data_IF_142856139283
#
_entry.id   IF_142856139283
#
_cell.length_a   1.000
_cell.length_b   1.000
_cell.length_c   1.000
_cell.angle_alpha   90.00
_cell.angle_beta   90.00
_cell.angle_gamma   90.00
#
_symmetry.space_group_name_H-M   'P 1'
#
loop_
_entity.id
_entity.type
_entity.pdbx_description
1 polymer ?
#
# COMPACT_ATOMS: atom_id res chain seq x y z
N UNK A 1 4.32 -4.41 -5.75
CA UNK A 1 3.02 -3.89 -6.61
C UNK A 1 2.17 -4.88 -7.64
N UNK A 2 3.32 -5.33 -8.38
CA UNK A 2 2.65 -6.23 -9.42
C UNK A 2 1.93 -7.81 -8.73
N UNK A 3 2.54 -8.27 -7.67
CA UNK A 3 2.19 -9.88 -7.02
C UNK A 3 0.83 -9.66 -6.38
N UNK A 4 0.12 -8.39 -6.13
CA UNK A 4 -0.88 -8.50 -5.42
C UNK A 4 -2.45 -8.60 -6.51
N UNK A 5 -1.81 -7.88 -8.32
CA UNK A 5 -3.05 -7.96 -8.57
C UNK A 5 -2.95 -9.71 -9.26
N UNK A 6 -1.46 -10.46 -9.32
CA UNK A 6 -1.62 -11.68 -9.97
C UNK A 6 -2.43 -12.81 -8.86
N UNK A 7 -2.39 -12.41 -7.10
CA UNK A 7 -2.38 -13.63 -6.15
C UNK A 7 -4.37 -12.85 -5.97
N UNK A 8 -4.50 -11.56 -6.48
CA UNK A 8 -5.83 -11.25 -6.02
C UNK A 8 -6.90 -12.24 -6.97
N UNK A 9 -6.35 -12.18 -8.52
CA UNK A 9 -7.09 -12.63 -9.51
C UNK A 9 -6.93 -14.34 -9.30
N UNK A 10 -6.39 -15.13 -8.76
CA UNK A 10 -6.18 -16.22 -8.77
C UNK A 10 -6.79 -17.18 -7.61
N UNK A 11 -7.27 -16.32 -6.29
CA UNK A 11 -8.04 -16.69 -5.17
C UNK A 11 -9.49 -16.24 -5.63
N UNK A 12 -10.45 -16.19 -7.14
CA UNK A 12 -12.05 -16.19 -7.02
C UNK A 12 -12.51 -17.52 -6.56
N UNK A 13 -12.75 -17.46 -4.94
CA UNK A 13 -13.02 -18.28 -4.62
C UNK A 13 -15.23 -18.35 -4.32
N UNK A 14 -15.72 -19.07 -4.85
CA UNK A 14 -16.94 -19.07 -4.57
C UNK A 14 -18.03 -18.59 -3.27
N UNK A 15 -16.72 -19.30 -2.13
CA UNK A 15 -17.35 -19.01 -0.45
C UNK A 15 -17.00 -17.60 -0.48
N UNK A 16 -17.95 -16.81 -0.22
CA UNK A 16 -17.58 -15.11 0.14
C UNK A 16 -17.13 -15.06 1.24
N UNK A 17 -16.84 -15.99 2.50
CA UNK A 17 -15.89 -15.90 3.84
C UNK A 17 -14.84 -15.97 3.26
N UNK A 18 -14.16 -16.93 2.75
CA UNK A 18 -12.85 -17.11 2.17
C UNK A 18 -12.52 -16.18 1.35
N UNK A 19 -13.08 -15.73 0.54
CA UNK A 19 -12.55 -14.59 -0.46
C UNK A 19 -12.51 -13.38 0.55
N UNK A 20 -13.56 -12.95 1.38
CA UNK A 20 -13.57 -11.44 2.17
C UNK A 20 -12.23 -12.10 2.93
N UNK A 21 -11.92 -12.95 3.72
CA UNK A 21 -10.78 -13.02 4.61
C UNK A 21 -9.41 -13.02 3.44
N UNK A 22 -9.14 -13.55 2.68
CA UNK A 22 -8.47 -13.64 1.97
C UNK A 22 -8.09 -12.45 0.90
N UNK A 23 -8.76 -11.53 0.61
CA UNK A 23 -8.88 -10.14 0.56
C UNK A 23 -8.27 -9.27 1.38
N UNK A 24 -8.88 -9.14 2.24
CA UNK A 24 -8.46 -8.34 3.65
C UNK A 24 -7.29 -9.00 4.04
N UNK A 25 -6.48 -10.52 4.36
CA UNK A 25 -5.22 -9.99 4.59
C UNK A 25 -4.44 -9.76 3.58
N UNK A 26 -4.74 -9.74 2.01
CA UNK A 26 -3.47 -9.52 0.89
C UNK A 26 -3.61 -7.72 1.72
N UNK A 27 -4.75 -7.04 1.59
CA UNK A 27 -5.03 -5.70 1.97
C UNK A 27 -4.11 -5.27 3.29
N UNK A 28 -3.90 -6.07 4.15
CA UNK A 28 -3.64 -5.95 5.43
C UNK A 28 -1.87 -6.13 5.36
N UNK A 29 -1.80 -7.32 4.86
CA UNK A 29 -0.16 -7.25 4.48
C UNK A 29 0.45 -6.29 4.01
N UNK A 30 0.37 -5.78 2.65
CA UNK A 30 0.24 -5.18 1.52
C UNK A 30 0.57 -3.19 2.47
N UNK A 31 -0.46 -3.39 3.62
CA UNK A 31 -0.62 -2.13 4.58
C UNK A 31 0.61 -1.83 5.83
N UNK A 32 0.45 -3.31 6.36
CA UNK A 32 1.87 -3.39 6.50
C UNK A 32 3.11 -3.31 6.75
N UNK A 33 3.38 -3.60 5.03
CA UNK A 33 4.76 -3.73 4.50
C UNK A 33 4.69 -2.35 4.18
N UNK A 34 3.75 -1.67 4.02
CA UNK A 34 4.00 -0.12 3.70
C UNK A 34 4.09 0.67 5.05
N UNK A 35 3.21 0.60 6.15
CA UNK A 35 3.63 0.82 7.21
C UNK A 35 4.65 0.34 7.83
N UNK A 36 5.53 -0.47 7.57
CA UNK A 36 6.87 -0.68 8.08
C UNK A 36 7.81 0.02 7.50
N UNK A 37 7.82 0.19 6.09
CA UNK A 37 8.94 1.17 5.19
C UNK A 37 8.57 2.55 5.82
N UNK A 38 7.46 3.34 6.06
CA UNK A 38 6.89 4.10 6.26
C UNK A 38 7.80 4.32 8.10
N UNK A 39 7.58 3.74 8.72
CA UNK A 39 7.94 3.97 10.06
C UNK A 39 9.97 3.74 9.81
N UNK A 40 10.15 3.17 8.97
CA UNK A 40 11.63 3.53 8.94
C UNK A 40 12.37 3.80 8.49
N UNK A 41 11.65 4.87 7.36
CA UNK A 41 11.47 6.62 6.92
C UNK A 41 12.09 7.46 8.03
N UNK A 42 10.88 7.07 8.70
CA UNK A 42 10.39 8.19 9.50
C UNK A 42 11.40 8.68 10.60
N UNK A 43 11.80 6.71 11.24
CA UNK A 43 13.25 6.52 12.16
C UNK A 43 14.10 7.34 11.59
N UNK A 44 14.38 7.26 10.67
CA UNK A 44 15.94 7.56 9.71
C UNK A 44 16.02 9.40 9.59
N UNK A 45 14.30 9.61 9.55
CA UNK A 45 14.61 10.97 9.18
C UNK A 45 15.11 12.23 10.47
N UNK A 46 14.06 11.22 11.69
CA UNK A 46 14.24 11.97 13.52
C UNK A 46 15.89 11.61 13.63
N UNK A 47 16.86 10.12 13.58
CA UNK A 47 18.31 10.28 13.32
C UNK A 47 19.13 11.20 12.87
N UNK A 48 18.57 11.52 11.38
CA UNK A 48 19.21 12.46 10.51
C UNK A 48 18.90 13.96 11.75
N UNK A 49 17.56 14.43 12.23
CA UNK A 49 17.19 15.92 12.81
C UNK A 49 18.33 15.36 14.19
N UNK A 50 18.34 14.46 15.15
CA UNK A 50 19.31 13.93 16.35
C UNK A 50 21.00 14.60 16.08
N UNK A 51 21.01 14.08 14.62
CA UNK A 51 22.47 13.85 14.30
C UNK A 51 22.65 15.94 13.64
N UNK A 52 21.96 16.47 12.97
CA UNK A 52 21.74 17.78 12.77
C UNK A 52 21.35 19.00 14.17
N UNK A 53 20.86 18.26 14.82
CA UNK A 53 20.67 19.04 16.37
C UNK A 53 22.11 19.32 17.18
N UNK A 54 22.61 17.95 17.20
CA UNK A 54 23.86 17.97 17.72
C UNK A 54 25.21 18.54 17.04
N UNK A 55 25.14 18.79 15.95
CA UNK A 55 26.37 20.08 15.33
C UNK A 55 25.70 20.88 15.28
N UNK A 56 24.46 21.59 15.66
CA UNK A 56 24.26 22.86 15.59
C UNK A 56 24.74 23.39 16.94
N UNK A 57 24.11 22.43 18.27
CA UNK A 57 25.39 22.80 19.76
C UNK A 57 26.81 22.85 19.53
N UNK A 58 27.72 21.95 18.77
CA UNK A 58 28.89 22.34 18.18
C UNK A 58 29.08 23.45 17.49
N UNK A 59 28.24 24.46 16.92
CA UNK A 59 28.26 25.59 16.35
C UNK A 59 28.78 25.35 14.87
N UNK A 60 28.02 24.77 14.69
CA UNK A 60 28.80 23.90 13.06
C UNK A 60 27.17 24.59 12.46
N UNK A 61 27.27 25.23 11.28
CA UNK A 61 26.44 25.71 10.23
C UNK A 61 25.88 24.30 9.52
N UNK A 62 24.44 24.87 9.58
CA UNK A 62 23.75 23.22 8.50
C UNK A 62 23.58 23.55 7.05
N UNK A 63 23.90 23.32 6.15
CA UNK A 63 23.49 23.47 5.20
C UNK A 63 21.84 23.36 4.80
N UNK A 64 21.10 24.47 4.19
CA UNK A 64 19.66 24.08 4.36
C UNK A 64 18.94 23.05 3.56
N UNK A 65 20.24 21.64 2.76
CA UNK A 65 19.67 20.74 2.31
C UNK A 65 19.85 19.53 3.11
N UNK A 66 20.38 19.51 4.40
CA UNK A 66 20.65 19.01 5.34
C UNK A 66 19.10 19.35 6.85
N UNK A 67 18.63 20.40 6.71
CA UNK A 67 17.66 20.73 7.20
C UNK A 67 16.26 20.86 6.61
N UNK A 68 16.00 19.93 4.80
CA UNK A 68 15.23 19.86 4.60
C UNK A 68 14.45 18.43 4.78
N UNK A 69 16.08 17.80 5.25
CA UNK A 69 15.78 16.60 5.16
C UNK A 69 15.27 16.17 6.97
N UNK A 70 15.42 16.94 7.91
CA UNK A 70 14.92 16.70 8.84
C UNK A 70 13.42 16.01 8.92
N UNK A 71 13.32 15.48 10.06
CA UNK A 71 11.80 14.87 10.16
C UNK A 71 10.32 15.92 10.36
N UNK A 72 9.52 15.22 9.72
CA UNK A 72 8.27 16.63 9.95
C UNK A 72 6.91 15.43 9.57
N UNK A 73 6.19 15.09 10.32
CA UNK A 73 4.97 14.21 10.83
C UNK A 73 4.09 14.41 8.79
N UNK A 74 3.56 16.03 8.53
CA UNK A 74 3.34 16.27 7.11
C UNK A 74 3.72 15.56 5.90
N UNK A 75 6.13 15.77 6.35
CA UNK A 75 6.22 15.36 4.92
C UNK A 75 6.16 13.22 4.33
N UNK A 76 5.66 12.67 5.08
CA UNK A 76 4.79 11.36 4.73
C UNK A 76 3.58 11.18 4.07
N UNK A 77 3.07 12.05 4.59
CA UNK A 77 1.57 12.60 4.12
C UNK A 77 1.90 13.05 3.08
N UNK A 78 2.35 14.00 2.37
CA UNK A 78 2.91 14.65 0.91
C UNK A 78 3.63 13.83 0.20
N UNK A 79 4.46 12.95 0.30
CA UNK A 79 4.88 11.85 0.18
C UNK A 79 4.03 11.02 -0.99
N UNK A 80 3.06 10.07 0.09
CA UNK A 80 1.55 9.50 -0.17
C UNK A 80 0.90 10.59 -1.33
N UNK A 81 0.77 11.53 -1.30
CA UNK A 81 -0.15 12.00 -2.07
C UNK A 81 0.38 12.49 -3.45
N UNK A 82 1.86 13.00 -3.27
CA UNK A 82 2.45 13.01 -4.71
C UNK A 82 2.32 11.76 -5.38
N UNK A 83 3.44 10.50 -4.24
CA UNK A 83 3.17 9.73 -5.28
C UNK A 83 1.93 9.26 -5.93
N UNK A 84 0.51 9.10 -5.15
CA UNK A 84 -0.50 8.78 -5.46
C UNK A 84 -1.53 9.98 -6.62
N UNK A 85 -1.29 10.48 -6.28
CA UNK A 85 -2.10 11.78 -7.13
C UNK A 85 -2.28 11.27 -8.72
N UNK A 86 -1.34 10.97 -9.86
CA UNK A 86 -1.55 10.27 -10.97
C UNK A 86 -3.07 9.50 -11.14
N UNK A 87 -2.70 8.21 -10.12
CA UNK A 87 -3.42 7.84 -10.05
C UNK A 87 -4.96 7.98 -9.52
N UNK A 88 -4.70 8.77 -8.93
CA UNK A 88 -5.91 9.72 -7.62
C UNK A 88 -6.98 10.37 -8.76
N UNK A 89 -6.19 10.76 -9.77
CA UNK A 89 -7.01 12.14 -10.40
C UNK A 89 -7.19 11.19 -12.22
N UNK A 90 -6.90 10.24 -12.01
CA UNK A 90 -7.59 9.30 -13.31
C UNK A 90 -8.62 8.57 -12.13
N UNK A 91 -8.51 8.04 -11.65
CA UNK A 91 -9.64 7.97 -10.27
C UNK A 91 -10.84 8.33 -10.40
N UNK A 92 -10.81 9.85 -10.25
CA UNK A 92 -11.41 10.72 -10.16
C UNK A 92 -12.13 11.18 -11.18
N UNK A 93 -11.67 11.22 -12.21
CA UNK A 93 -11.82 11.68 -13.65
C UNK A 93 -12.78 10.33 -13.92
N UNK A 94 -12.83 9.14 -13.89
CA UNK A 94 -13.51 7.49 -13.95
C UNK A 94 -14.72 8.04 -13.12
N UNK A 95 -14.35 8.20 -11.67
CA UNK A 95 -15.51 8.16 -10.83
C UNK A 95 -16.99 9.20 -11.00
N UNK A 96 -16.48 9.96 -11.60
CA UNK A 96 -17.42 11.23 -12.25
C UNK A 96 -18.21 10.70 -13.52
N UNK A 97 -17.13 9.85 -14.16
CA UNK A 97 -18.25 9.26 -15.82
C UNK A 97 -18.71 8.03 -15.51
N UNK A 98 -18.37 7.60 -14.38
CA UNK A 98 -19.14 6.37 -13.47
C UNK A 98 -20.29 6.07 -13.88
N UNK A 99 -20.77 5.07 -14.36
CA UNK A 99 -22.63 4.65 -14.79
C UNK A 99 -22.82 3.34 -14.65
N UNK A 100 -24.24 3.06 -14.20
CA UNK A 100 -24.22 1.53 -13.71
C UNK A 100 -24.10 0.80 -14.73
N UNK A 101 -23.21 -0.39 -14.76
CA UNK A 101 -23.25 -1.21 -15.86
C UNK A 101 -23.75 -2.04 -16.41
N UNK A 102 -24.64 -1.53 -17.55
CA UNK A 102 -25.62 -2.60 -17.85
C UNK A 102 -25.20 -3.61 -19.23
N UNK A 103 -25.26 -4.95 -18.61
CA UNK A 103 -24.98 -5.76 -19.63
C UNK A 103 -25.71 -5.84 -20.68
N UNK A 104 -24.80 -5.05 -21.71
CA UNK A 104 -25.02 -4.84 -23.15
C UNK A 104 -24.77 -6.44 -23.82
N UNK A 105 -25.35 -7.20 -24.83
CA UNK A 105 -25.45 -8.73 -24.73
C UNK A 105 -23.94 -8.38 -25.92
N UNK A 106 -23.02 -9.05 -25.51
CA UNK A 106 -21.73 -8.53 -26.32
C UNK A 106 -21.87 -9.49 -28.16
N UNK A 107 -20.87 -9.40 -28.79
CA UNK A 107 -21.10 -9.48 -30.12
C UNK A 107 -21.18 -10.76 -30.56
N UNK A 108 -21.66 -11.08 -31.53
CA UNK A 108 -21.82 -12.58 -31.88
C UNK A 108 -20.97 -13.80 -31.66
N UNK A 109 -21.61 -14.84 -31.19
CA UNK A 109 -20.31 -16.00 -31.02
C UNK A 109 -20.23 -16.01 -32.22
N UNK A 110 -19.18 -16.78 -32.62
CA UNK A 110 -18.17 -16.86 -34.15
C UNK A 110 -19.05 -18.37 -34.69
N UNK A 111 -19.79 -19.30 -34.15
CA UNK A 111 -20.16 -20.21 -34.94
C UNK A 111 -22.09 -19.55 -35.20
N UNK A 112 -22.52 -18.24 -34.90
CA UNK A 112 -23.54 -17.24 -35.13
C UNK A 112 -23.41 -16.87 -36.76
N UNK A 113 -21.76 -16.10 -36.58
CA UNK A 113 -21.63 -15.55 -38.08
C UNK A 113 -21.97 -15.85 -39.13
N UNK A 114 -21.07 -17.30 -38.97
CA UNK A 114 -21.93 -17.97 -40.51
C UNK A 114 -23.60 -17.55 -40.84
N UNK A 115 -24.26 -17.39 -40.03
CA UNK A 115 -25.99 -16.91 -40.42
C UNK A 115 -26.16 -15.82 -40.51
N UNK A 116 -24.66 -14.85 -40.16
CA UNK A 116 -25.26 -13.10 -40.98
C UNK A 116 -25.26 -13.35 -42.31
N UNK A 117 -24.75 -13.89 -43.53
CA UNK A 117 -25.32 -13.76 -44.39
C UNK A 117 -26.22 -14.31 -44.97
N UNK A 118 -27.66 -14.86 -44.14
CA UNK A 118 -28.94 -14.93 -44.60
C UNK A 118 -29.90 -13.99 -44.52
N UNK A 119 -30.17 -13.87 -45.57
CA UNK A 119 -31.24 -12.59 -45.28
C UNK A 119 -32.78 -12.61 -44.26
N UNK A 120 -33.18 -13.77 -43.79
CA UNK A 120 -34.05 -13.87 -42.73
C UNK A 120 -33.58 -13.64 -41.19
N UNK A 121 -32.46 -13.88 -40.90
CA UNK A 121 -31.73 -13.95 -39.52
C UNK A 121 -31.02 -12.77 -39.75
N UNK A 122 -30.01 -12.96 -41.02
CA UNK A 122 -29.09 -11.47 -40.81
C UNK A 122 -29.13 -10.24 -40.22
N UNK A 123 -30.48 -9.60 -40.79
CA UNK A 123 -31.09 -8.46 -40.20
C UNK A 123 -31.21 -8.34 -38.67
N UNK A 124 -31.93 -9.28 -38.01
CA UNK A 124 -31.82 -9.64 -36.20
C UNK A 124 -30.14 -9.57 -36.06
N UNK A 125 -29.31 -10.61 -36.09
CA UNK A 125 -28.02 -10.54 -35.66
C UNK A 125 -27.29 -9.29 -35.87
N UNK A 126 -27.80 -8.36 -37.37
CA UNK A 126 -26.58 -7.15 -37.24
C UNK A 126 -27.37 -6.30 -35.97
N UNK A 127 -28.74 -6.09 -35.49
CA UNK A 127 -28.89 -5.41 -34.30
C UNK A 127 -28.04 -5.36 -32.78
N UNK A 128 -27.13 -7.05 -33.04
CA UNK A 128 -26.55 -7.46 -31.64
C UNK A 128 -25.66 -7.24 -32.00
N UNK A 129 -24.79 -7.16 -33.14
CA UNK A 129 -23.27 -6.55 -33.04
C UNK A 129 -22.89 -5.10 -32.96
N UNK A 130 -22.81 -4.93 -31.75
CA UNK A 130 -22.17 -3.36 -31.34
C UNK A 130 -21.02 -3.82 -31.12
N UNK A 131 -19.79 -3.38 -32.09
CA UNK A 131 -18.88 -3.83 -31.86
C UNK A 131 -17.89 -2.24 -31.26
N UNK A 132 -17.97 -2.34 -29.92
CA UNK A 132 -17.40 -1.31 -29.46
C UNK A 132 -15.94 -0.94 -28.92
N UNK A 133 -15.36 -0.16 -30.18
CA UNK A 133 -14.03 -0.39 -29.94
C UNK A 133 -13.49 0.39 -28.99
N UNK A 134 -12.31 -0.08 -28.35
CA UNK A 134 -11.64 -0.62 -27.24
C UNK A 134 -10.97 1.08 -27.13
N UNK A 135 -11.26 1.97 -26.05
CA UNK A 135 -10.69 3.55 -26.51
C UNK A 135 -9.62 3.74 -25.18
N UNK A 136 -9.03 4.64 -25.28
CA UNK A 136 -7.87 5.06 -24.21
C UNK A 136 -8.77 5.28 -22.62
N UNK A 137 -9.90 5.56 -22.82
CA UNK A 137 -11.02 5.71 -21.62
C UNK A 137 -11.01 4.27 -20.76
N UNK A 138 -10.87 2.95 -21.63
CA UNK A 138 -11.47 1.25 -21.74
C UNK A 138 -10.17 1.00 -21.02
N UNK A 139 -9.29 1.23 -21.89
CA UNK A 139 -7.30 0.65 -20.99
C UNK A 139 -7.21 1.40 -19.77
N UNK A 140 -7.68 2.73 -19.36
CA UNK A 140 -7.45 3.28 -18.10
C UNK A 140 -8.31 3.01 -17.13
N UNK A 141 -9.95 2.40 -17.64
CA UNK A 141 -10.68 1.49 -16.24
C UNK A 141 -10.18 0.52 -15.80
N UNK A 142 -9.39 -0.39 -17.05
CA UNK A 142 -8.64 -2.06 -16.60
C UNK A 142 -7.89 -1.34 -15.21
N UNK A 143 -7.15 -0.55 -15.75
CA UNK A 143 -5.85 -0.27 -14.61
C UNK A 143 -6.41 0.12 -13.54
N UNK A 144 -7.41 1.30 -13.16
CA UNK A 144 -8.26 1.55 -12.02
C UNK A 144 -8.91 0.13 -11.24
N UNK A 145 -9.83 -0.81 -12.15
CA UNK A 145 -10.09 -1.94 -11.76
C UNK A 145 -8.91 -2.51 -11.12
N UNK A 146 -8.02 -3.07 -11.72
CA UNK A 146 -6.99 -3.80 -11.32
C UNK A 146 -6.10 -3.57 -9.94
N UNK A 147 -6.14 -1.71 -9.07
CA UNK A 147 -5.76 -1.48 -8.11
C UNK A 147 -7.11 -2.06 -7.53
N UNK A 148 -8.74 -1.73 -7.93
CA UNK A 148 -9.50 -2.58 -6.71
C UNK A 148 -9.90 -3.31 -6.59
N UNK A 149 -9.50 -4.05 -7.54
CA UNK A 149 -9.97 -5.83 -7.77
C UNK A 149 -10.18 -6.37 -6.32
N UNK A 150 -9.38 -6.29 -5.39
CA UNK A 150 -9.64 -6.84 -4.21
C UNK A 150 -10.63 -6.26 -3.18
N UNK A 151 -11.31 -4.98 -3.50
CA UNK A 151 -12.18 -4.92 -3.18
C UNK A 151 -13.43 -5.11 -3.84
N UNK A 152 -13.15 -5.53 -5.40
CA UNK A 152 -14.45 -5.67 -6.08
C UNK A 152 -14.84 -7.18 -5.38
N UNK A 153 -13.76 -7.97 -5.07
CA UNK A 153 -14.00 -9.33 -4.57
C UNK A 153 -15.14 -8.92 -3.32
N UNK A 154 -13.96 -8.07 -2.63
CA UNK A 154 -15.22 -8.49 -0.97
C UNK A 154 -16.74 -7.78 -1.14
N UNK A 155 -16.83 -6.98 -1.95
CA UNK A 155 -18.21 -6.77 -2.03
C UNK A 155 -19.29 -7.60 -3.25
N UNK A 156 -18.47 -8.08 -4.02
CA UNK A 156 -19.21 -9.08 -5.24
C UNK A 156 -19.47 -8.22 -6.18
N UNK A 157 -20.30 -8.80 -7.75
CA UNK A 157 -20.40 -8.11 -8.28
C UNK A 157 -22.26 -8.70 -8.36
N UNK A 158 -23.12 -9.14 -7.79
CA UNK A 158 -24.02 -9.75 -7.72
C UNK A 158 -25.40 -8.44 -7.91
N UNK A 159 -25.37 -7.37 -7.44
CA UNK A 159 -25.83 -6.19 -7.60
C UNK A 159 -24.95 -5.49 -8.29
N UNK A 160 -25.20 -4.40 -9.16
CA UNK A 160 -24.61 -3.74 -10.28
C UNK A 160 -24.90 -2.24 -9.49
N UNK A 161 -25.62 -2.06 -8.35
CA UNK A 161 -25.73 -0.99 -7.95
C UNK A 161 -23.88 -0.77 -6.61
N UNK A 162 -23.83 -2.20 -6.60
CA UNK A 162 -22.36 -1.97 -5.22
C UNK A 162 -21.30 -1.67 -6.15
N UNK A 163 -21.22 -2.29 -7.76
CA UNK A 163 -20.06 -2.24 -8.37
C UNK A 163 -20.04 -0.47 -8.44
N UNK A 164 -21.56 0.17 -8.97
CA UNK A 164 -21.44 2.02 -9.21
C UNK A 164 -21.03 2.37 -7.83
N UNK A 165 -20.80 1.92 -6.79
CA UNK A 165 -20.41 2.87 -5.23
C UNK A 165 -18.81 2.76 -5.39
N UNK A 166 -18.68 1.51 -6.08
CA UNK A 166 -16.86 1.21 -5.56
C UNK A 166 -16.36 1.62 -6.62
N UNK A 167 -17.00 2.26 -7.84
CA UNK A 167 -16.15 2.90 -8.73
C UNK A 167 -16.34 4.48 -8.66
N UNK A 168 -17.55 4.77 -7.43
CA UNK A 168 -17.61 6.51 -7.11
C UNK A 168 -16.24 6.68 -5.54
N UNK A 169 -16.40 5.35 -5.20
CA UNK A 169 -15.43 5.48 -4.21
C UNK A 169 -14.04 5.26 -4.67
N UNK A 170 -13.82 4.86 -5.66
CA UNK A 170 -12.12 4.67 -5.99
C UNK A 170 -11.36 5.45 -6.04
N UNK A 171 -11.54 7.08 -5.94
CA UNK A 171 -10.09 7.57 -5.80
C UNK A 171 -9.74 7.18 -3.88
N UNK A 172 -10.76 7.29 -3.26
CA UNK A 172 -10.13 7.07 -1.85
C UNK A 172 -10.02 5.90 -1.46
N UNK A 173 -10.45 4.53 -2.22
CA UNK A 173 -10.19 3.35 -2.06
C UNK A 173 -8.74 2.90 -2.36
N UNK A 174 -8.36 3.66 -3.51
CA UNK A 174 -6.67 3.71 -4.26
C UNK A 174 -6.14 4.25 -3.26
N UNK A 175 -6.13 4.74 -2.17
CA UNK A 175 -5.69 5.88 -1.24
C UNK A 175 -5.31 5.04 0.59
N UNK A 176 -6.34 4.13 0.61
CA UNK A 176 -6.64 3.47 1.78
C UNK A 176 -4.91 2.78 2.29
N UNK A 177 -4.73 1.65 1.38
CA UNK A 177 -3.14 1.25 1.41
C UNK A 177 -2.44 2.05 1.54
N UNK A 178 -2.08 2.77 0.55
CA UNK A 178 -1.26 3.56 0.73
C UNK A 178 -0.95 4.66 2.36
N UNK A 179 -1.78 5.27 2.61
CA UNK A 179 -2.07 6.11 4.01
C UNK A 179 -1.53 5.10 4.59
N UNK A 180 -1.33 3.80 4.87
CA UNK A 180 -0.44 3.24 5.83
C UNK A 180 0.98 3.53 6.05
N UNK A 181 1.37 3.87 4.81
CA UNK A 181 2.58 4.57 4.94
C UNK A 181 3.14 5.89 5.74
N UNK A 182 2.29 6.68 5.22
CA UNK A 182 1.99 8.02 6.18
C UNK A 182 1.79 7.63 7.65
N UNK A 183 0.93 7.03 8.09
CA UNK A 183 0.73 6.28 9.59
C UNK A 183 1.74 6.02 9.93
N UNK A 184 2.52 5.33 9.38
CA UNK A 184 3.98 4.32 9.77
C UNK A 184 4.62 5.57 9.82
N UNK A 185 5.13 6.65 9.07
CA UNK A 185 6.20 7.68 9.12
C UNK A 185 5.63 8.58 10.24
N UNK A 186 4.99 8.55 10.58
CA UNK A 186 4.47 9.61 11.81
C UNK A 186 4.57 8.68 13.01
N UNK A 187 5.15 7.57 13.08
CA UNK A 187 5.67 6.69 14.09
C UNK A 187 6.52 6.64 14.19
N UNK A 188 7.80 7.29 13.55
CA UNK A 188 8.90 6.82 13.08
C UNK A 188 9.82 7.47 15.05
N UNK A 189 9.53 9.16 15.04
CA UNK A 189 10.00 9.06 16.42
C UNK A 189 9.43 8.43 17.95
N UNK A 190 8.68 7.33 18.08
CA UNK A 190 8.38 6.50 18.88
C UNK A 190 9.15 4.84 18.68
N UNK A 191 9.41 4.70 17.44
CA UNK A 191 10.18 3.54 16.55
C UNK A 191 11.76 3.99 17.40
N UNK A 192 12.54 5.04 16.78
CA UNK A 192 13.40 5.98 17.39
C UNK A 192 13.67 5.47 18.75
N UNK A 193 12.74 6.44 19.77
CA UNK A 193 12.82 5.95 21.24
C UNK A 193 13.04 4.48 21.52
N UNK A 194 12.13 4.04 20.88
CA UNK A 194 12.28 2.28 21.34
C UNK A 194 13.88 1.85 20.85
N UNK A 195 14.29 1.84 19.96
CA UNK A 195 16.21 2.08 19.64
C UNK A 195 16.51 2.28 20.92
N UNK A 196 16.77 3.50 21.13
CA UNK A 196 17.84 3.95 22.20
C UNK A 196 17.36 3.08 23.58
N UNK A 197 15.77 3.22 23.68
CA UNK A 197 15.99 2.38 24.77
C UNK A 197 16.52 0.84 25.34
N UNK A 198 16.41 0.01 23.90
CA UNK A 198 16.82 -1.22 24.09
C UNK A 198 18.40 -1.22 23.66
N UNK A 199 19.21 -0.04 23.39
CA UNK A 199 20.75 -0.01 23.58
C UNK A 199 20.86 0.44 24.95
N UNK A 200 20.18 1.15 25.42
CA UNK A 200 20.34 1.59 26.91
C UNK A 200 20.24 0.06 27.82
N UNK A 201 19.51 -0.31 27.45
CA UNK A 201 18.85 -1.54 28.33
C UNK A 201 19.80 -2.65 28.03
N UNK A 202 20.76 -2.75 26.81
CA UNK A 202 21.71 -3.39 26.52
C UNK A 202 23.01 -3.34 26.89
N UNK A 203 23.12 -1.92 27.56
CA UNK A 203 24.28 -1.62 27.67
C UNK A 203 23.96 -1.72 29.37
N UNK A 204 23.21 -1.76 30.18
CA UNK A 204 23.07 -1.46 31.33
C UNK A 204 23.08 -3.30 31.74
N UNK A 205 22.54 -4.17 30.69
CA UNK A 205 23.17 -5.66 31.02
C UNK A 205 24.43 -5.67 31.31
N UNK A 206 24.97 -5.88 29.89
CA UNK A 206 26.16 -5.78 29.83
C UNK A 206 27.63 -4.89 30.96
N UNK A 207 26.87 -3.62 31.27
CA UNK A 207 27.86 -3.36 32.43
C UNK A 207 27.65 -4.19 33.67
N UNK A 208 26.40 -4.69 34.15
CA UNK A 208 25.54 -5.48 35.53
C UNK A 208 26.73 -7.06 35.04
N UNK A 209 27.33 -7.51 34.38
CA UNK A 209 27.38 -8.83 33.68
C UNK A 209 28.93 -8.83 33.89
N UNK A 210 29.73 -7.57 33.09
CA UNK A 210 31.57 -7.26 33.45
C UNK A 210 31.47 -7.00 34.82
N UNK A 211 30.76 -6.33 35.63
CA UNK A 211 30.86 -6.54 36.94
C UNK A 211 31.03 -7.65 37.74
N UNK A 212 30.10 -8.47 37.61
CA UNK A 212 29.43 -9.68 38.46
C UNK A 212 30.91 -10.62 37.78
N UNK A 213 31.12 -10.37 36.60
CA UNK A 213 32.80 -10.96 36.47
C UNK A 213 33.95 -10.56 36.93
N UNK A 214 33.69 -9.04 36.94
CA UNK A 214 35.04 -8.57 37.73
C UNK A 214 35.11 -9.15 39.41
N UNK A 215 33.98 -8.98 39.69
CA UNK A 215 33.37 -9.80 41.23
C UNK A 215 34.19 -11.02 41.12
N UNK A 216 34.19 -12.26 40.30
CA UNK A 216 34.10 -13.38 40.29
C UNK A 216 35.63 -13.77 39.68
N UNK A 217 36.28 -13.03 39.53
CA UNK A 217 37.47 -12.86 38.64
C UNK A 217 38.62 -12.29 40.44
N UNK A 218 38.26 -11.39 40.81
CA UNK A 218 38.87 -11.01 42.48
C UNK A 218 38.23 -12.00 43.43
N UNK A 219 37.32 -12.37 43.31
CA UNK A 219 37.26 -13.75 44.47
C UNK A 219 37.81 -14.95 43.76
N UNK A 220 38.57 -15.22 42.84
CA UNK A 220 39.51 -16.05 42.04
C UNK A 220 40.64 -16.12 41.80
N UNK A 221 41.42 -15.05 42.51
CA UNK A 221 42.76 -14.74 42.06
C UNK A 221 43.15 -15.37 43.70
N UNK A 222 44.20 -16.24 43.80
CA UNK A 222 44.65 -16.41 44.88
C UNK A 222 45.54 -15.66 45.63
N UNK A 223 45.06 -15.59 46.89
CA UNK A 223 46.04 -14.69 48.24
C UNK A 223 47.23 -15.54 47.92
N UNK A 224 48.00 -14.89 47.16
CA UNK A 224 49.04 -14.97 47.38
C UNK A 224 50.47 -14.33 48.20
N UNK A 225 50.66 -14.12 48.34
CA UNK A 225 51.86 -13.63 49.60
C UNK A 225 51.68 -12.56 50.33
N UNK A 226 51.85 -13.23 51.75
CA UNK A 226 52.64 -13.52 52.55
C UNK A 226 53.21 -14.56 53.18
#
# INVERSE_FOLDING_TARGET
MFFYIFVGQALMFDNFVLRLVTNALILGAMGALLYMDGMKTGEEDVAYAEIAHSRQQDGQDIPKQERDRCFHTLKGLFSVLVGMLPLVLIALALALTAQVQRYHLGGLPSWLESYRTRQDIGIALAYYNETVPMGVTDVLRIIVRLLLFPYVNIVGTEVPMHLLWLERFSPLLVLLVPMAYAGGYALGPKARAAVHGSIAADHKRRVRRDRKERKRRRTKEPTQLV
#
